data_IF_278813460812
#
_entry.id   IF_278813460812
#
_cell.length_a   1.000
_cell.length_b   1.000
_cell.length_c   1.000
_cell.angle_alpha   90.00
_cell.angle_beta   90.00
_cell.angle_gamma   90.00
#
_symmetry.space_group_name_H-M   'P 1'
#
loop_
_entity.id
_entity.type
_entity.pdbx_description
1 polymer ?
#
# COMPACT_ATOMS: atom_id res chain seq x y z
N UNK A 1 4.89 25.03 10.49
CA UNK A 1 3.16 25.03 9.77
C UNK A 1 3.85 25.20 8.22
N UNK A 2 3.04 23.91 7.31
CA UNK A 2 2.66 24.21 6.39
C UNK A 2 2.07 25.57 5.77
N UNK A 3 2.20 26.37 5.72
CA UNK A 3 2.01 27.65 4.97
C UNK A 3 0.60 27.32 3.70
N UNK A 4 -0.42 27.30 3.66
CA UNK A 4 -1.53 27.61 2.85
C UNK A 4 -1.23 28.34 1.56
N UNK A 5 -0.36 29.24 1.40
CA UNK A 5 -0.15 30.10 0.04
C UNK A 5 1.33 29.67 -0.14
N UNK A 6 2.67 29.20 0.16
CA UNK A 6 3.21 28.44 -0.07
C UNK A 6 2.74 27.24 -1.03
N UNK A 7 1.74 26.46 -0.50
CA UNK A 7 1.39 25.06 -1.35
C UNK A 7 0.41 25.61 -2.34
N UNK A 8 0.14 27.16 -2.53
CA UNK A 8 -0.98 27.83 -3.51
C UNK A 8 -0.13 28.25 -4.97
N UNK A 9 0.98 28.75 -4.32
CA UNK A 9 2.34 29.45 -5.19
C UNK A 9 3.02 28.16 -5.48
N UNK A 10 3.19 27.10 -4.80
CA UNK A 10 3.66 26.12 -5.80
C UNK A 10 2.90 25.13 -6.31
N UNK A 11 1.59 24.81 -6.28
CA UNK A 11 0.76 24.59 -7.52
C UNK A 11 0.49 25.31 -8.54
N UNK A 12 0.77 26.50 -8.49
CA UNK A 12 0.40 27.76 -9.13
C UNK A 12 1.87 27.18 -10.42
N UNK A 13 2.86 27.98 -9.90
CA UNK A 13 4.31 27.31 -10.42
C UNK A 13 4.31 25.98 -11.27
N UNK A 14 4.05 24.67 -10.44
CA UNK A 14 3.73 23.67 -11.19
C UNK A 14 2.97 23.46 -12.44
N UNK A 15 1.66 24.39 -12.31
CA UNK A 15 0.86 24.28 -13.33
C UNK A 15 1.75 25.37 -14.78
N UNK A 16 2.27 26.33 -14.30
CA UNK A 16 2.95 27.13 -14.93
C UNK A 16 3.72 26.02 -15.93
N UNK A 17 5.02 24.94 -14.91
CA UNK A 17 5.72 24.24 -15.84
C UNK A 17 4.78 23.49 -16.43
N UNK A 18 3.73 22.51 -15.98
CA UNK A 18 3.18 22.09 -17.15
C UNK A 18 2.63 22.25 -18.75
N UNK A 19 1.93 23.94 -18.34
CA UNK A 19 1.45 24.04 -19.14
C UNK A 19 2.18 24.44 -20.40
N UNK A 20 3.85 24.77 -20.54
CA UNK A 20 4.85 25.36 -21.30
C UNK A 20 5.26 23.67 -22.08
N UNK A 21 5.06 22.55 -21.18
CA UNK A 21 5.63 21.18 -21.70
C UNK A 21 4.05 20.56 -21.86
N UNK A 22 3.40 21.01 -22.95
CA UNK A 22 2.22 20.29 -23.50
C UNK A 22 1.96 18.97 -24.04
N UNK A 23 3.05 18.63 -24.40
CA UNK A 23 3.28 17.32 -25.42
C UNK A 23 3.17 16.11 -23.68
N UNK A 24 2.68 16.58 -22.46
CA UNK A 24 2.90 15.34 -21.65
C UNK A 24 1.50 15.67 -20.47
N UNK A 25 0.88 15.31 -21.30
CA UNK A 25 -0.69 15.16 -20.50
C UNK A 25 -0.57 14.28 -18.82
N UNK A 26 -0.01 14.95 -18.03
CA UNK A 26 -0.26 14.26 -16.93
C UNK A 26 -1.83 13.37 -16.38
N UNK A 27 -1.90 12.61 -16.40
CA UNK A 27 -3.03 12.13 -16.29
C UNK A 27 -3.28 11.19 -14.98
N UNK A 28 -2.42 10.82 -14.01
CA UNK A 28 -2.28 9.90 -12.87
C UNK A 28 -1.03 10.96 -12.05
N UNK A 29 -1.55 10.55 -10.98
CA UNK A 29 -0.74 11.24 -9.67
C UNK A 29 0.18 10.91 -9.93
N UNK A 30 0.48 9.58 -9.99
CA UNK A 30 1.89 8.77 -9.93
C UNK A 30 3.00 9.16 -11.35
N UNK A 31 2.78 9.94 -12.16
CA UNK A 31 3.33 10.58 -13.41
C UNK A 31 3.56 11.95 -12.51
N UNK A 32 2.69 12.55 -12.26
CA UNK A 32 2.78 13.81 -11.64
C UNK A 32 4.08 13.71 -10.72
N UNK A 33 3.94 12.72 -9.88
CA UNK A 33 5.19 12.65 -8.52
C UNK A 33 6.72 12.78 -9.21
N UNK A 34 6.95 12.16 -10.25
CA UNK A 34 7.83 11.32 -11.34
C UNK A 34 8.31 12.59 -12.03
N UNK A 35 7.19 13.54 -12.76
CA UNK A 35 7.14 15.25 -12.85
C UNK A 35 8.42 15.66 -11.92
N UNK A 36 7.60 15.89 -11.05
CA UNK A 36 8.32 16.37 -9.77
C UNK A 36 9.82 16.36 -9.27
N UNK A 37 9.73 15.33 -9.24
CA UNK A 37 11.21 14.57 -8.93
C UNK A 37 12.25 14.58 -9.90
N UNK A 38 11.72 14.68 -11.20
CA UNK A 38 12.11 14.38 -12.65
C UNK A 38 13.23 15.61 -12.88
N UNK A 39 12.10 17.24 -12.49
CA UNK A 39 12.35 18.43 -12.76
C UNK A 39 12.70 19.20 -12.10
N UNK A 40 11.64 19.41 -10.48
CA UNK A 40 12.28 19.82 -9.48
C UNK A 40 13.29 19.14 -8.47
N UNK A 41 14.48 19.94 -8.66
CA UNK A 41 15.41 19.46 -7.15
C UNK A 41 14.11 19.27 -6.31
N UNK A 42 14.97 18.61 -5.35
CA UNK A 42 14.21 18.27 -3.79
C UNK A 42 13.51 19.30 -2.84
N UNK A 43 13.94 20.54 -3.07
CA UNK A 43 13.68 21.86 -2.81
C UNK A 43 12.55 22.72 -3.48
N UNK A 44 12.04 22.40 -4.92
CA UNK A 44 11.22 23.37 -5.51
C UNK A 44 10.19 23.05 -5.25
N UNK A 45 9.52 21.85 -4.99
CA UNK A 45 8.12 21.69 -4.92
C UNK A 45 7.62 21.03 -3.32
N UNK A 46 8.17 21.19 -2.24
CA UNK A 46 8.43 20.55 -0.94
C UNK A 46 6.96 19.86 -0.21
N UNK A 47 6.82 21.44 -0.42
CA UNK A 47 5.06 20.78 -0.22
C UNK A 47 4.06 20.27 -0.54
N UNK A 48 3.95 19.92 -2.14
CA UNK A 48 3.08 19.93 -3.17
C UNK A 48 3.55 18.40 -3.50
N UNK A 49 5.43 17.93 -3.52
CA UNK A 49 5.59 16.42 -3.57
C UNK A 49 4.80 15.94 -2.00
N UNK A 50 5.30 16.12 -0.44
CA UNK A 50 4.37 15.89 0.21
C UNK A 50 3.12 15.31 0.52
N UNK A 51 2.26 16.48 0.03
CA UNK A 51 1.23 16.10 -0.72
C UNK A 51 0.44 14.98 -1.46
N UNK A 52 1.58 14.96 -2.51
CA UNK A 52 1.16 13.94 -3.47
C UNK A 52 1.30 12.48 -3.04
N UNK A 53 2.49 12.65 -2.46
CA UNK A 53 3.13 11.10 -1.38
C UNK A 53 1.97 10.42 -0.54
N UNK A 54 1.36 11.83 0.02
CA UNK A 54 0.70 11.32 1.27
C UNK A 54 -1.33 10.61 0.38
N UNK A 55 -0.96 11.37 -0.56
CA UNK A 55 -2.54 10.84 -1.40
C UNK A 55 -2.29 9.54 -1.73
N UNK A 56 -1.19 9.12 -2.44
CA UNK A 56 -0.81 7.89 -3.10
C UNK A 56 -0.65 6.50 -1.91
N UNK A 57 -0.43 7.16 -0.90
CA UNK A 57 -0.30 6.15 0.19
C UNK A 57 -1.12 5.95 0.94
N UNK A 58 -2.13 6.60 0.75
CA UNK A 58 -3.60 6.70 1.59
C UNK A 58 -4.30 5.57 1.04
N UNK A 59 -4.18 6.12 -0.83
CA UNK A 59 -4.99 5.35 -1.69
C UNK A 59 -4.24 3.52 -1.96
N UNK A 60 -3.12 3.74 -1.74
CA UNK A 60 -2.49 2.38 -1.61
C UNK A 60 -2.86 1.39 -0.11
N UNK A 61 -2.91 2.16 1.32
CA UNK A 61 -3.33 1.73 2.24
C UNK A 61 -4.49 1.01 2.02
N UNK A 62 -5.64 2.32 1.34
CA UNK A 62 -6.90 1.98 1.19
C UNK A 62 -7.16 0.63 0.88
N UNK A 63 -6.72 0.72 -0.63
CA UNK A 63 -7.10 -0.63 -1.04
C UNK A 63 -6.40 -2.08 -1.03
N UNK A 64 -5.11 -1.86 -0.33
CA UNK A 64 -4.55 -2.89 0.82
C UNK A 64 -5.77 -3.57 1.90
N UNK A 65 -5.81 -2.67 2.69
CA UNK A 65 -7.49 -3.06 3.93
C UNK A 65 -8.30 -3.70 3.08
N UNK A 66 -8.63 -2.87 2.30
CA UNK A 66 -10.19 -3.28 1.48
C UNK A 66 -9.63 -5.09 0.95
N UNK A 67 -8.53 -5.07 0.33
CA UNK A 67 -8.30 -6.46 -0.19
C UNK A 67 -7.76 -7.39 0.73
N UNK A 68 -7.13 -7.06 1.74
CA UNK A 68 -7.22 -8.21 3.14
C UNK A 68 -8.60 -8.29 3.87
N UNK A 69 -9.26 -7.23 4.34
CA UNK A 69 -11.12 -7.14 4.89
C UNK A 69 -11.25 -8.20 3.66
N UNK A 70 -11.46 -8.15 2.11
CA UNK A 70 -12.31 -9.10 1.13
C UNK A 70 -11.59 -10.57 1.54
N UNK A 71 -10.19 -10.71 1.80
CA UNK A 71 -9.59 -12.41 2.26
C UNK A 71 -10.28 -12.70 3.24
N UNK A 72 -10.16 -11.80 4.48
CA UNK A 72 -11.14 -12.29 5.44
C UNK A 72 -12.26 -12.82 5.65
N UNK A 73 -13.05 -11.64 4.76
CA UNK A 73 -14.66 -12.34 4.29
C UNK A 73 -14.33 -13.49 3.70
N UNK A 74 -13.94 -14.00 2.89
CA UNK A 74 -13.92 -15.11 2.41
C UNK A 74 -13.58 -16.34 2.84
N UNK A 75 -12.63 -15.76 4.31
CA UNK A 75 -11.83 -16.92 5.54
C UNK A 75 -13.31 -17.30 6.53
N UNK A 76 -13.67 -15.87 6.55
CA UNK A 76 -14.85 -16.04 7.31
C UNK A 76 -16.16 -16.72 6.68
N UNK A 77 -16.65 -16.37 5.85
CA UNK A 77 -17.38 -17.27 4.83
C UNK A 77 -17.50 -18.52 4.74
N UNK A 78 -16.18 -19.28 4.15
CA UNK A 78 -15.78 -20.73 4.47
C UNK A 78 -15.83 -21.00 5.48
N UNK A 79 -15.65 -20.60 6.71
CA UNK A 79 -15.00 -21.32 7.99
C UNK A 79 -15.74 -21.14 9.16
N UNK A 80 -17.02 -20.22 8.89
CA UNK A 80 -17.58 -19.79 9.77
C UNK A 80 -19.24 -21.10 9.85
N UNK A 81 -18.70 -21.94 9.17
CA UNK A 81 -19.52 -23.00 9.59
C UNK A 81 -19.41 -24.20 10.28
N UNK A 82 -17.81 -23.54 11.05
CA UNK A 82 -17.67 -24.67 12.32
C UNK A 82 -16.12 -23.67 13.10
N UNK A 83 -15.96 -22.64 12.92
CA UNK A 83 -14.96 -21.93 13.75
C UNK A 83 -15.01 -20.39 14.84
N UNK A 84 -14.73 -20.53 15.82
CA UNK A 84 -14.51 -19.61 16.87
C UNK A 84 -13.71 -18.54 16.40
N UNK A 85 -13.66 -17.67 17.30
CA UNK A 85 -12.97 -16.27 17.20
C UNK A 85 -11.62 -16.11 16.87
N UNK A 86 -10.61 -16.88 18.16
CA UNK A 86 -9.41 -16.94 18.58
C UNK A 86 -9.06 -18.15 17.62
N UNK A 87 -9.11 -18.84 16.52
CA UNK A 87 -8.51 -19.87 15.68
C UNK A 87 -8.89 -18.78 14.54
N UNK A 88 -9.67 -17.55 14.22
CA UNK A 88 -9.25 -17.36 13.26
C UNK A 88 -9.18 -15.94 12.99
N UNK A 89 -8.46 -15.51 14.17
CA UNK A 89 -7.62 -14.31 14.65
C UNK A 89 -6.27 -15.04 13.82
N UNK A 90 -5.70 -16.28 14.51
CA UNK A 90 -4.46 -17.01 14.20
C UNK A 90 -4.45 -17.15 12.82
N UNK A 91 -5.60 -17.93 12.16
CA UNK A 91 -5.36 -18.29 10.35
C UNK A 91 -5.88 -16.26 9.98
N UNK A 92 -6.04 -15.79 10.41
CA UNK A 92 -6.16 -14.71 9.72
C UNK A 92 -4.44 -13.70 10.14
N UNK A 93 -3.73 -14.20 10.43
CA UNK A 93 -2.46 -13.29 10.92
C UNK A 93 -1.44 -13.97 10.19
N UNK A 94 -1.83 -15.67 9.64
CA UNK A 94 -0.74 -16.67 9.21
C UNK A 94 -1.07 -16.36 7.69
N UNK A 95 -2.20 -16.16 7.21
CA UNK A 95 -2.73 -15.44 5.87
C UNK A 95 -1.97 -14.48 5.29
N UNK A 96 -1.90 -13.26 6.37
CA UNK A 96 -1.44 -11.99 6.32
C UNK A 96 0.34 -12.31 5.78
N UNK A 97 0.89 -12.71 6.89
CA UNK A 97 2.18 -13.30 6.73
C UNK A 97 2.78 -14.44 5.38
N UNK A 98 2.03 -15.15 5.25
CA UNK A 98 1.92 -15.92 3.77
C UNK A 98 2.14 -15.03 3.06
N UNK A 99 1.85 -13.90 2.27
CA UNK A 99 1.71 -13.17 1.46
C UNK A 99 3.29 -11.89 1.49
N UNK A 100 3.80 -11.99 2.60
CA UNK A 100 5.40 -12.07 2.71
C UNK A 100 6.64 -12.64 2.69
N UNK A 101 6.28 -14.09 3.26
CA UNK A 101 7.45 -15.28 3.20
C UNK A 101 7.22 -15.71 1.31
N UNK A 102 7.97 -16.50 1.09
CA UNK A 102 8.00 -17.90 0.40
C UNK A 102 8.52 -18.50 1.40
N UNK A 103 7.64 -19.06 2.43
CA UNK A 103 8.16 -20.28 2.97
C UNK A 103 7.69 -21.70 2.24
N UNK A 104 8.90 -22.56 2.63
CA UNK A 104 8.62 -24.06 1.95
C UNK A 104 7.63 -24.99 2.33
N UNK A 105 6.67 -24.66 2.28
CA UNK A 105 5.90 -25.72 3.02
C UNK A 105 6.11 -26.99 3.54
N UNK A 106 6.82 -27.66 2.26
CA UNK A 106 7.50 -28.87 2.70
C UNK A 106 8.31 -29.01 4.10
N UNK A 107 8.99 -28.03 4.43
CA UNK A 107 10.29 -28.71 5.40
C UNK A 107 9.08 -27.93 7.13
N UNK A 108 7.96 -27.01 6.44
CA UNK A 108 7.26 -27.18 7.73
C UNK A 108 6.67 -28.31 8.34
N UNK A 109 5.94 -28.87 6.85
CA UNK A 109 4.98 -29.98 7.46
C UNK A 109 6.08 -31.26 7.53
N UNK A 110 7.40 -31.47 7.49
CA UNK A 110 8.18 -33.01 7.88
C UNK A 110 8.58 -32.51 9.28
N UNK A 111 8.92 -30.63 9.55
CA UNK A 111 9.30 -30.35 11.24
C UNK A 111 8.23 -31.06 12.02
N UNK A 112 6.68 -30.78 11.41
CA UNK A 112 5.81 -30.83 12.36
C UNK A 112 4.78 -32.12 12.07
N UNK A 113 5.60 -32.86 11.22
CA UNK A 113 5.38 -34.44 11.56
C UNK A 113 5.97 -34.86 12.42
N UNK A 114 7.17 -34.59 12.40
CA UNK A 114 8.32 -35.32 13.08
C UNK A 114 7.83 -34.79 15.08
N UNK A 115 7.75 -33.39 15.08
CA UNK A 115 7.58 -33.18 15.96
C UNK A 115 6.04 -33.56 16.86
N UNK A 116 5.37 -33.69 15.91
CA UNK A 116 3.89 -34.77 16.16
C UNK A 116 3.63 -36.06 16.56
N UNK A 117 5.48 -36.74 15.89
CA UNK A 117 4.98 -37.89 16.10
C UNK A 117 4.77 -38.66 17.61
N UNK A 118 3.25 -38.92 17.76
CA UNK A 118 2.77 -40.09 18.52
C UNK A 118 3.81 -41.24 19.05
N UNK A 119 4.52 -41.32 19.73
CA UNK A 119 4.43 -42.66 20.48
C UNK A 119 3.25 -43.23 21.10
#
# INVERSE_FOLDING_TARGET
DVNTQDIYEEILDCRLLLSQQVDQKVSRPEELLKFIVEYGDDSVFPNLRIAIQIMLTIAVSIASCERSFSKLKLILSYLRATMGQDRLSDLALLSVEKKTEKTNFDVIIEQFASSKGRK
#
